data_IF_414860369491
#
_entry.id   IF_414860369491
#
_cell.length_a   1.000
_cell.length_b   1.000
_cell.length_c   1.000
_cell.angle_alpha   90.00
_cell.angle_beta   90.00
_cell.angle_gamma   90.00
#
_symmetry.space_group_name_H-M   'P 1'
#
loop_
_entity.id
_entity.type
_entity.pdbx_description
1 polymer ?
#
# COMPACT_ATOMS: atom_id res chain seq x y z
N UNK A 1 -35.10 -30.96 0.75
CA UNK A 1 -34.70 -31.23 2.13
C UNK A 1 -35.04 -30.65 3.22
N UNK A 2 -34.59 -31.94 4.10
CA UNK A 2 -36.08 -31.52 5.82
C UNK A 2 -34.40 -31.28 6.17
N UNK A 3 -34.39 -30.07 7.16
CA UNK A 3 -33.61 -29.16 7.71
C UNK A 3 -34.10 -29.38 9.09
N UNK A 4 -33.43 -29.92 9.92
CA UNK A 4 -33.88 -30.01 11.62
C UNK A 4 -33.05 -29.50 12.48
N UNK A 5 -33.66 -29.08 13.79
CA UNK A 5 -32.71 -28.26 15.00
C UNK A 5 -31.20 -29.05 15.34
N UNK A 6 -30.79 -30.24 14.71
CA UNK A 6 -29.51 -31.08 14.56
C UNK A 6 -28.58 -30.65 13.78
N UNK A 7 -29.19 -29.63 12.83
CA UNK A 7 -28.12 -29.14 11.34
C UNK A 7 -27.61 -27.97 11.86
N UNK A 8 -26.46 -27.74 12.54
CA UNK A 8 -25.79 -26.82 13.23
C UNK A 8 -24.75 -26.63 11.85
N UNK A 9 -24.38 -25.21 11.81
CA UNK A 9 -23.63 -25.06 11.25
C UNK A 9 -22.70 -23.81 12.31
N UNK A 10 -20.82 -24.15 12.74
CA UNK A 10 -20.42 -22.81 12.85
C UNK A 10 -20.53 -22.18 12.52
N UNK A 11 -21.02 -20.88 13.27
CA UNK A 11 -20.62 -19.40 12.98
C UNK A 11 -18.73 -18.83 13.79
N UNK A 12 -17.42 -18.44 12.67
CA UNK A 12 -16.47 -18.38 13.50
C UNK A 12 -16.39 -16.53 13.67
N UNK A 13 -16.53 -16.36 14.65
CA UNK A 13 -16.30 -14.58 15.04
C UNK A 13 -14.24 -14.43 14.60
N UNK A 14 -14.44 -13.66 14.34
CA UNK A 14 -12.83 -12.68 14.37
C UNK A 14 -12.76 -12.67 15.46
N UNK A 15 -11.35 -12.82 16.32
CA UNK A 15 -11.05 -12.28 17.44
C UNK A 15 -10.10 -11.30 17.12
N UNK A 16 -10.22 -9.83 17.31
CA UNK A 16 -9.41 -9.05 17.60
C UNK A 16 -8.45 -8.79 18.77
N UNK A 17 -7.04 -8.99 18.41
CA UNK A 17 -6.29 -8.52 19.56
C UNK A 17 -6.02 -6.69 19.99
N UNK A 18 -4.97 -6.95 21.07
CA UNK A 18 -4.50 -5.51 21.78
C UNK A 18 -3.82 -4.74 19.85
N UNK A 19 -2.30 -6.09 19.55
CA UNK A 19 -1.55 -6.18 18.46
C UNK A 19 -2.53 -5.42 17.21
N UNK A 20 -3.34 -5.80 16.90
CA UNK A 20 -4.06 -5.48 15.20
C UNK A 20 -4.53 -4.21 15.73
N UNK A 21 -4.99 -3.77 17.14
CA UNK A 21 -5.67 -2.41 16.96
C UNK A 21 -4.28 -1.29 17.06
N UNK A 22 -3.69 -1.79 17.84
CA UNK A 22 -2.20 -0.65 18.06
C UNK A 22 -1.63 -0.38 16.12
N UNK A 23 -1.64 -1.71 15.63
CA UNK A 23 -1.34 -1.95 14.25
C UNK A 23 -2.25 -1.13 13.24
N UNK A 24 -3.53 -0.64 13.51
CA UNK A 24 -4.35 -0.56 12.39
C UNK A 24 -4.36 1.52 13.25
N UNK A 25 -4.23 1.88 14.62
CA UNK A 25 -4.11 3.05 15.15
C UNK A 25 -2.75 3.53 14.74
N UNK A 26 -1.51 3.13 14.25
CA UNK A 26 -0.29 3.69 13.44
C UNK A 26 -0.60 3.60 12.01
N UNK A 27 -1.43 2.72 11.67
CA UNK A 27 -1.69 2.68 9.88
C UNK A 27 -2.78 4.30 9.72
N UNK A 28 -3.54 4.58 11.07
CA UNK A 28 -4.64 5.80 10.73
C UNK A 28 -3.57 7.09 10.85
N UNK A 29 -2.45 6.64 12.14
CA UNK A 29 -1.71 8.10 12.50
C UNK A 29 -0.33 8.59 11.26
N UNK A 30 -0.30 7.64 10.19
CA UNK A 30 0.57 7.65 9.48
C UNK A 30 -0.65 7.83 8.13
N UNK A 31 -1.94 7.46 7.68
CA UNK A 31 -2.34 7.90 6.76
C UNK A 31 -3.03 9.48 7.07
N UNK A 32 -3.11 10.19 8.52
CA UNK A 32 -3.32 11.42 8.51
C UNK A 32 -1.80 12.24 8.56
N UNK A 33 -1.04 11.75 8.76
CA UNK A 33 0.05 12.74 9.22
C UNK A 33 0.32 13.44 8.31
N UNK A 34 1.44 14.93 8.54
CA UNK A 34 1.40 15.77 8.15
C UNK A 34 3.15 15.34 7.49
N UNK A 35 2.96 16.51 6.16
CA UNK A 35 4.84 16.82 5.95
C UNK A 35 4.84 18.21 6.06
N UNK A 36 6.03 18.63 6.48
CA UNK A 36 6.60 20.10 7.45
C UNK A 36 8.14 19.87 6.69
N UNK A 37 8.67 20.75 6.33
CA UNK A 37 9.57 20.99 6.31
C UNK A 37 10.67 20.65 7.11
N UNK A 38 12.05 20.10 6.71
CA UNK A 38 13.10 19.50 7.91
C UNK A 38 14.29 20.19 7.45
N UNK A 39 15.15 19.96 8.04
CA UNK A 39 16.55 20.46 7.63
C UNK A 39 17.39 19.13 7.65
N UNK A 40 17.47 18.09 7.98
CA UNK A 40 17.88 17.02 8.33
C UNK A 40 17.03 15.57 7.80
N UNK A 41 16.88 14.52 6.97
CA UNK A 41 16.61 13.84 6.36
C UNK A 41 16.56 12.43 7.56
N UNK A 42 14.66 12.19 7.36
CA UNK A 42 14.85 10.75 8.61
C UNK A 42 14.40 10.06 7.31
N UNK A 43 14.15 8.68 7.88
CA UNK A 43 14.15 7.24 6.79
C UNK A 43 12.82 7.55 6.05
N UNK A 44 11.75 8.00 6.55
CA UNK A 44 10.12 8.48 5.64
C UNK A 44 10.51 9.40 5.23
N UNK A 45 11.29 10.52 4.82
CA UNK A 45 10.89 11.74 4.15
C UNK A 45 11.04 11.81 3.02
N UNK A 46 10.84 12.64 2.49
CA UNK A 46 10.66 12.99 0.75
C UNK A 46 11.91 14.33 0.68
N UNK A 47 12.41 14.20 -0.06
CA UNK A 47 14.11 14.69 -0.84
C UNK A 47 13.40 15.36 -1.67
N UNK A 48 13.65 16.48 -1.76
CA UNK A 48 13.37 17.28 -3.56
C UNK A 48 14.98 18.04 -3.57
N UNK A 49 15.33 17.56 -4.78
CA UNK A 49 16.32 18.37 -5.13
C UNK A 49 16.80 18.17 -6.58
N UNK A 50 17.98 18.59 -7.17
CA UNK A 50 18.62 18.98 -8.59
C UNK A 50 19.12 17.86 -9.11
N UNK A 51 19.22 17.03 -9.79
CA UNK A 51 19.52 15.47 -10.52
C UNK A 51 20.65 16.08 -11.40
N UNK A 52 22.07 15.49 -11.52
CA UNK A 52 22.98 16.07 -12.68
C UNK A 52 23.20 14.99 -13.00
N UNK A 53 23.53 14.67 -13.99
CA UNK A 53 24.00 12.90 -14.71
C UNK A 53 25.43 13.00 -14.51
N UNK A 54 26.08 12.19 -14.33
CA UNK A 54 27.40 12.29 -14.01
C UNK A 54 28.24 11.12 -14.93
N UNK A 55 29.24 11.36 -15.67
CA UNK A 55 29.96 10.28 -16.55
C UNK A 55 30.39 9.34 -15.78
N UNK A 56 31.46 8.29 -16.27
CA UNK A 56 32.30 6.75 -15.54
C UNK A 56 33.00 7.65 -15.07
N UNK A 57 33.84 8.83 -15.09
CA UNK A 57 34.44 9.60 -14.02
C UNK A 57 33.94 9.97 -12.77
N UNK A 58 33.09 9.83 -12.55
CA UNK A 58 31.92 11.13 -11.71
C UNK A 58 32.21 12.43 -12.08
N UNK A 59 32.18 12.54 -12.96
CA UNK A 59 31.99 14.14 -13.25
C UNK A 59 30.64 14.48 -14.07
N UNK A 60 30.10 16.26 -14.12
CA UNK A 60 29.21 16.56 -14.91
C UNK A 60 29.52 15.84 -16.18
N UNK A 61 28.45 15.19 -16.44
CA UNK A 61 28.57 14.87 -18.06
C UNK A 61 27.75 15.71 -18.96
N UNK A 62 28.68 16.05 -19.81
CA UNK A 62 28.18 17.04 -20.87
C UNK A 62 27.25 16.66 -21.85
N UNK A 63 25.99 17.57 -21.67
CA UNK A 63 25.04 17.19 -22.47
C UNK A 63 23.98 16.42 -21.87
N UNK A 64 24.33 15.86 -20.46
CA UNK A 64 23.44 14.93 -19.59
C UNK A 64 22.41 15.18 -19.08
N UNK A 65 21.33 14.35 -18.48
CA UNK A 65 20.13 14.58 -18.01
C UNK A 65 20.50 15.79 -16.87
N UNK A 66 19.46 16.42 -16.72
CA UNK A 66 20.02 17.07 -15.64
C UNK A 66 18.01 17.78 -15.04
N UNK A 67 17.40 17.33 -14.28
CA UNK A 67 16.19 17.31 -13.61
C UNK A 67 16.47 18.51 -12.21
N UNK A 68 16.18 19.61 -12.61
CA UNK A 68 15.62 20.99 -12.16
C UNK A 68 14.78 20.69 -10.86
N UNK A 69 13.86 19.88 -10.47
CA UNK A 69 13.03 19.66 -9.93
C UNK A 69 12.70 17.85 -9.16
N UNK A 70 13.63 16.88 -8.97
CA UNK A 70 13.18 15.96 -8.79
C UNK A 70 13.03 15.38 -7.20
N UNK A 71 12.49 14.49 -7.17
CA UNK A 71 11.55 14.21 -5.65
C UNK A 71 12.26 12.62 -5.66
N UNK A 72 12.63 12.26 -4.71
CA UNK A 72 13.07 11.33 -4.07
C UNK A 72 12.76 10.89 -2.67
N UNK A 73 12.56 9.41 -2.52
CA UNK A 73 11.96 8.88 -0.96
C UNK A 73 12.40 7.43 -1.00
N UNK A 74 13.74 8.02 -0.02
CA UNK A 74 14.52 7.01 0.15
C UNK A 74 14.05 5.32 0.41
N UNK A 75 12.95 5.69 1.31
CA UNK A 75 12.32 4.46 2.24
C UNK A 75 11.83 3.27 0.92
N UNK A 76 11.23 4.00 -0.30
CA UNK A 76 10.58 2.78 -1.18
C UNK A 76 11.86 2.46 -2.17
N UNK A 77 13.44 2.67 -2.00
CA UNK A 77 14.36 2.22 -2.58
C UNK A 77 14.59 0.57 -2.82
N UNK A 78 15.09 0.06 -3.67
CA UNK A 78 15.09 -1.32 -3.23
C UNK A 78 16.30 -2.23 -2.67
N UNK A 79 17.69 -1.27 -3.04
CA UNK A 79 19.26 -1.23 -2.41
C UNK A 79 19.40 -0.15 -1.60
N UNK A 80 19.26 -0.89 -0.84
CA UNK A 80 19.72 -0.51 0.82
C UNK A 80 21.21 0.36 0.99
N UNK A 81 22.17 0.19 0.11
CA UNK A 81 23.39 0.71 -0.04
C UNK A 81 23.20 2.10 -0.71
N UNK A 82 22.04 2.16 -1.83
CA UNK A 82 21.97 3.40 -2.28
C UNK A 82 20.34 4.26 -1.20
N UNK A 83 19.47 3.56 -0.73
CA UNK A 83 18.84 4.41 0.52
C UNK A 83 20.02 4.96 1.86
N UNK A 84 20.62 3.87 1.75
CA UNK A 84 21.66 4.35 3.41
C UNK A 84 22.28 5.99 3.00
N UNK A 85 22.93 5.86 1.75
CA UNK A 85 23.41 7.12 1.25
C UNK A 85 22.44 8.83 1.36
N UNK A 86 21.33 8.40 1.56
CA UNK A 86 20.48 9.16 2.09
C UNK A 86 19.86 9.68 3.64
N UNK A 87 20.56 8.66 4.33
CA UNK A 87 20.15 8.76 6.04
C UNK A 87 20.84 9.80 6.21
N UNK A 88 19.99 11.03 6.56
CA UNK A 88 20.30 12.30 7.78
C UNK A 88 21.27 13.36 6.65
N UNK A 89 20.70 12.91 5.70
CA UNK A 89 21.70 14.16 4.48
C UNK A 89 20.56 15.32 4.74
N UNK A 90 21.24 16.23 4.53
CA UNK A 90 21.12 17.76 5.30
C UNK A 90 20.17 18.75 3.62
N UNK A 91 19.96 19.57 3.58
CA UNK A 91 19.48 20.61 2.84
C UNK A 91 20.75 21.58 2.29
N UNK A 92 21.14 21.56 1.04
CA UNK A 92 22.34 22.19 0.63
C UNK A 92 23.26 21.06 0.33
N UNK A 93 23.25 19.54 1.00
CA UNK A 93 23.97 18.50 0.50
C UNK A 93 24.07 17.95 -0.93
N UNK A 94 24.97 17.62 -1.53
CA UNK A 94 25.12 16.64 -2.80
C UNK A 94 25.30 15.21 -2.19
N UNK A 95 24.68 14.55 -2.81
CA UNK A 95 24.51 12.83 -3.06
C UNK A 95 24.90 12.22 -4.31
N UNK A 96 25.85 11.71 -4.06
CA UNK A 96 26.01 10.39 -5.70
C UNK A 96 25.09 9.27 -5.40
N UNK A 97 23.96 9.01 -5.90
CA UNK A 97 23.55 7.60 -6.02
C UNK A 97 23.17 7.21 -7.53
N UNK A 98 23.31 6.34 -7.75
CA UNK A 98 22.54 5.34 -8.46
C UNK A 98 20.88 5.23 -8.91
N UNK A 99 20.48 5.98 -9.62
CA UNK A 99 18.75 5.55 -9.86
C UNK A 99 18.37 4.03 -10.15
N UNK A 100 19.06 3.54 -11.44
CA UNK A 100 18.91 2.19 -11.93
C UNK A 100 18.91 1.17 -10.69
N UNK A 101 19.80 1.28 -10.08
CA UNK A 101 20.23 0.64 -8.45
C UNK A 101 19.14 0.92 -7.41
N UNK A 102 18.89 2.22 -7.21
CA UNK A 102 17.36 2.21 -6.62
C UNK A 102 16.35 1.76 -6.58
N UNK A 103 16.09 2.15 -8.09
CA UNK A 103 14.40 1.34 -8.46
C UNK A 103 14.52 -0.10 -8.76
N UNK A 104 15.57 -1.37 -8.68
CA UNK A 104 15.90 -2.35 -9.33
C UNK A 104 15.89 -2.13 -10.69
N UNK A 105 15.92 -1.42 -11.46
CA UNK A 105 16.24 -1.40 -13.19
C UNK A 105 14.70 -1.20 -13.63
N UNK A 106 13.89 -0.95 -12.19
CA UNK A 106 12.39 -0.75 -12.95
C UNK A 106 12.22 0.55 -13.79
N UNK A 107 12.23 0.37 -15.77
CA UNK A 107 12.07 1.26 -16.12
C UNK A 107 11.04 2.43 -16.16
N UNK A 108 9.56 2.19 -15.37
CA UNK A 108 8.67 3.25 -15.12
C UNK A 108 9.24 3.85 -14.11
N UNK A 109 9.71 3.51 -13.22
CA UNK A 109 10.09 4.37 -11.84
C UNK A 109 11.00 5.58 -12.02
N UNK A 110 12.36 5.05 -12.59
CA UNK A 110 13.48 5.69 -13.24
C UNK A 110 12.52 6.71 -14.32
N UNK A 111 11.79 6.43 -15.54
CA UNK A 111 11.09 7.46 -15.96
C UNK A 111 10.89 8.63 -15.44
N UNK A 112 9.88 8.16 -14.29
CA UNK A 112 9.14 9.32 -13.44
C UNK A 112 9.94 9.71 -12.44
N UNK A 113 10.94 9.20 -12.02
CA UNK A 113 12.23 10.11 -11.05
C UNK A 113 12.89 11.09 -11.94
N UNK A 114 13.43 10.82 -13.18
CA UNK A 114 14.46 11.39 -13.88
C UNK A 114 13.96 12.36 -15.06
N UNK A 115 12.24 12.13 -15.53
CA UNK A 115 11.60 13.22 -15.97
C UNK A 115 11.62 12.59 -17.80
N UNK A 116 12.19 11.71 -18.08
CA UNK A 116 12.73 10.64 -19.02
C UNK A 116 11.75 10.22 -19.70
N UNK A 117 11.83 9.45 -20.76
CA UNK A 117 11.01 8.59 -21.75
C UNK A 117 11.44 7.32 -21.02
N UNK A 118 10.32 6.58 -21.36
CA UNK A 118 10.85 4.81 -20.65
C UNK A 118 12.05 3.94 -21.67
N UNK A 119 11.75 4.41 -23.10
CA UNK A 119 12.97 3.89 -24.16
C UNK A 119 14.10 4.38 -23.48
N UNK A 120 14.77 5.75 -22.84
CA UNK A 120 15.81 6.40 -22.85
C UNK A 120 16.08 5.60 -20.76
N UNK A 121 15.18 5.39 -20.13
CA UNK A 121 14.93 5.08 -18.79
C UNK A 121 15.71 3.20 -18.89
N UNK A 122 15.77 2.51 -19.62
CA UNK A 122 15.75 1.45 -20.05
C UNK A 122 17.60 0.93 -20.08
N UNK A 123 18.11 2.07 -20.77
CA UNK A 123 19.19 1.66 -20.42
C UNK A 123 20.19 2.95 -19.53
N UNK A 124 19.47 3.42 -18.64
CA UNK A 124 20.35 3.98 -17.39
C UNK A 124 21.17 3.49 -17.02
N UNK A 125 22.07 3.57 -16.30
CA UNK A 125 23.03 3.33 -16.09
C UNK A 125 23.99 4.15 -14.53
N UNK A 126 23.92 5.24 -15.39
CA UNK A 126 24.94 6.17 -14.70
C UNK A 126 24.80 6.83 -13.34
N UNK A 127 25.66 7.24 -12.73
CA UNK A 127 25.26 7.50 -11.12
C UNK A 127 24.75 9.50 -11.49
N UNK A 128 24.01 9.84 -10.81
CA UNK A 128 23.71 11.07 -10.51
C UNK A 128 24.04 11.48 -9.12
N UNK A 129 24.27 13.30 -9.02
CA UNK A 129 24.67 14.20 -7.55
C UNK A 129 23.36 14.84 -7.91
N UNK A 130 23.07 14.34 -6.95
CA UNK A 130 21.66 14.97 -6.22
C UNK A 130 22.32 16.52 -5.30
N UNK A 131 21.79 17.54 -5.43
CA UNK A 131 21.92 18.87 -5.05
C UNK A 131 20.59 18.83 -4.04
N UNK A 132 20.55 18.27 -2.27
CA UNK A 132 19.25 18.18 -1.79
C UNK A 132 18.73 20.28 -1.39
N UNK A 133 17.86 20.12 -2.26
CA UNK A 133 17.38 21.66 -2.26
C UNK A 133 16.16 22.13 -0.99
N UNK A 134 15.73 20.89 -0.54
CA UNK A 134 14.60 20.69 0.47
C UNK A 134 14.37 19.58 0.97
N UNK A 135 14.30 19.40 2.24
CA UNK A 135 13.51 18.10 2.63
C UNK A 135 11.54 17.98 3.17
N UNK A 136 10.89 17.12 2.77
CA UNK A 136 10.06 17.16 3.59
C UNK A 136 9.86 16.03 4.62
N UNK A 137 9.59 16.40 5.88
CA UNK A 137 9.68 15.25 6.96
C UNK A 137 8.33 14.30 7.30
N UNK A 138 8.19 13.67 7.28
CA UNK A 138 6.69 13.18 7.57
C UNK A 138 6.65 12.86 9.02
N UNK A 139 5.64 13.36 9.75
CA UNK A 139 4.96 13.45 10.47
C UNK A 139 3.58 12.43 11.08
N UNK A 140 3.78 11.16 11.33
CA UNK A 140 2.72 10.65 11.75
C UNK A 140 1.72 11.38 12.46
N UNK A 141 0.13 11.85 12.67
CA UNK A 141 -0.11 12.53 13.11
C UNK A 141 -0.72 11.53 14.63
N UNK A 142 -0.43 12.96 15.71
CA UNK A 142 -0.15 12.76 16.76
C UNK A 142 -1.71 12.57 18.00
N UNK A 143 -1.77 11.37 18.56
CA UNK A 143 -2.71 11.19 19.39
C UNK A 143 -3.73 12.12 19.94
N UNK A 144 -4.22 12.19 19.36
CA UNK A 144 -5.60 13.74 19.67
C UNK A 144 -6.71 14.11 19.08
N UNK A 145 -7.25 14.91 19.14
CA UNK A 145 -8.93 14.86 18.97
C UNK A 145 -8.61 15.54 17.45
N UNK A 146 -7.68 15.83 16.97
CA UNK A 146 -7.41 16.19 15.68
C UNK A 146 -7.40 14.83 14.82
N UNK A 147 -6.57 13.72 15.23
CA UNK A 147 -6.99 12.85 14.31
C UNK A 147 -7.83 11.67 14.99
N UNK A 148 -8.70 11.91 15.86
CA UNK A 148 -9.97 11.11 16.31
C UNK A 148 -11.06 11.84 15.08
N UNK A 149 -11.07 13.25 15.02
CA UNK A 149 -11.89 13.83 13.94
C UNK A 149 -12.36 13.23 12.88
N UNK A 150 -10.55 13.15 12.32
CA UNK A 150 -9.93 13.19 10.78
C UNK A 150 -10.37 11.68 10.53
N UNK A 151 -10.60 10.58 11.74
CA UNK A 151 -10.75 8.99 11.28
C UNK A 151 -11.66 8.61 11.63
N UNK A 152 -12.86 9.49 12.55
CA UNK A 152 -14.34 8.90 12.98
C UNK A 152 -15.22 10.16 12.33
N UNK A 153 -14.78 11.54 12.50
CA UNK A 153 -15.60 12.56 12.17
C UNK A 153 -15.86 13.09 13.33
N UNK A 154 -16.13 14.73 13.44
CA UNK A 154 -16.14 15.56 14.23
C UNK A 154 -16.60 15.31 15.33
N UNK A 155 -15.89 15.02 16.77
CA UNK A 155 -16.69 15.06 18.12
C UNK A 155 -17.38 13.46 18.31
N UNK A 156 -17.02 12.81 17.44
CA UNK A 156 -17.68 11.29 17.26
C UNK A 156 -16.84 10.33 18.94
N UNK A 157 -15.68 10.89 18.85
CA UNK A 157 -14.82 9.98 19.44
C UNK A 157 -13.72 11.00 20.66
N UNK A 158 -13.54 11.19 21.97
CA UNK A 158 -13.14 11.95 22.90
C UNK A 158 -11.89 12.36 23.35
N UNK A 159 -11.62 10.56 23.87
CA UNK A 159 -10.83 9.88 24.55
C UNK A 159 -9.79 8.55 23.92
N UNK A 160 -8.63 8.57 24.05
CA UNK A 160 -8.01 7.57 23.36
C UNK A 160 -8.93 6.21 23.45
N UNK A 161 -9.55 5.87 24.59
CA UNK A 161 -10.36 4.59 24.96
C UNK A 161 -11.36 4.57 23.91
N UNK A 162 -12.15 5.56 23.31
CA UNK A 162 -12.90 5.61 22.62
C UNK A 162 -12.47 5.22 21.35
N UNK A 163 -11.52 5.76 21.16
CA UNK A 163 -10.75 5.69 20.03
C UNK A 163 -10.31 4.28 19.20
N UNK A 164 -9.58 3.65 20.39
CA UNK A 164 -9.24 2.06 20.05
C UNK A 164 -10.44 1.17 20.39
N UNK A 165 -11.38 1.43 21.30
CA UNK A 165 -12.43 0.76 20.89
C UNK A 165 -13.52 0.93 19.51
N UNK A 166 -13.27 2.23 18.77
CA UNK A 166 -13.56 2.72 17.41
C UNK A 166 -12.87 2.06 16.59
N UNK A 167 -11.54 2.14 16.50
CA UNK A 167 -10.86 1.29 15.61
C UNK A 167 -10.94 -0.48 15.70
N UNK A 168 -11.14 -1.12 16.90
CA UNK A 168 -11.41 -2.22 17.43
C UNK A 168 -12.74 -2.98 16.53
N UNK A 169 -13.54 -1.99 16.61
CA UNK A 169 -15.60 -1.80 16.34
C UNK A 169 -15.19 -1.80 14.67
N UNK A 170 -14.02 -1.04 14.09
CA UNK A 170 -13.47 -0.98 12.70
C UNK A 170 -13.36 -2.12 11.97
N UNK A 171 -11.94 -2.93 12.73
CA UNK A 171 -11.36 -3.98 12.32
C UNK A 171 -11.64 -5.21 12.05
N UNK A 172 -13.37 -5.71 13.36
CA UNK A 172 -14.21 -6.47 13.48
C UNK A 172 -15.26 -6.26 12.26
N UNK A 173 -15.76 -4.74 11.86
CA UNK A 173 -16.60 -4.96 10.56
C UNK A 173 -16.22 -5.37 9.32
N UNK A 174 -14.81 -5.06 9.74
CA UNK A 174 -14.25 -5.19 7.81
C UNK A 174 -13.65 -6.91 8.08
N UNK A 175 -13.87 -7.87 9.34
CA UNK A 175 -13.82 -8.91 9.16
C UNK A 175 -14.81 -9.97 9.19
N UNK A 176 -15.76 -9.38 9.61
CA UNK A 176 -17.31 -9.81 9.64
C UNK A 176 -18.01 -10.45 7.81
N UNK A 177 -17.37 -9.68 6.75
CA UNK A 177 -17.62 -10.72 5.41
C UNK A 177 -16.95 -11.73 5.18
N UNK A 178 -15.89 -11.72 5.98
CA UNK A 178 -14.78 -12.87 6.14
C UNK A 178 -15.58 -14.32 6.76
N UNK A 179 -16.01 -13.95 8.17
CA UNK A 179 -16.95 -14.81 8.61
C UNK A 179 -18.02 -15.20 8.43
N UNK A 180 -18.92 -14.49 7.50
CA UNK A 180 -20.03 -14.37 7.11
C UNK A 180 -19.71 -15.65 5.47
N UNK A 181 -18.95 -15.19 4.68
CA UNK A 181 -18.46 -16.15 3.79
C UNK A 181 -18.13 -17.53 3.75
N UNK A 182 -17.06 -17.78 5.05
CA UNK A 182 -17.38 -19.02 6.03
C UNK A 182 -17.87 -20.06 6.25
N UNK A 183 -19.30 -19.33 6.78
CA UNK A 183 -20.43 -19.64 7.16
C UNK A 183 -21.12 -20.11 5.97
N UNK A 184 -21.27 -19.43 4.91
CA UNK A 184 -22.03 -19.69 3.69
C UNK A 184 -21.30 -20.93 3.02
N UNK A 185 -20.25 -21.16 3.35
CA UNK A 185 -19.17 -22.36 2.46
C UNK A 185 -19.59 -23.39 3.25
N UNK A 186 -19.70 -23.60 4.59
CA UNK A 186 -19.72 -24.60 5.34
C UNK A 186 -21.26 -25.24 5.61
N UNK A 187 -22.29 -24.02 5.77
CA UNK A 187 -23.11 -24.14 5.04
C UNK A 187 -23.80 -24.90 3.83
N UNK A 188 -23.38 -24.62 2.72
CA UNK A 188 -23.22 -24.76 1.65
C UNK A 188 -22.65 -26.46 2.06
N UNK A 189 -21.26 -26.87 2.11
CA UNK A 189 -21.49 -28.04 2.38
C UNK A 189 -21.95 -29.09 3.20
N UNK A 190 -22.68 -28.64 4.00
CA UNK A 190 -23.72 -29.50 5.37
C UNK A 190 -24.69 -29.69 3.96
N UNK A 191 -25.45 -28.85 3.32
CA UNK A 191 -26.87 -28.97 2.38
C UNK A 191 -26.36 -29.88 1.29
N UNK A 192 -25.11 -29.85 1.05
CA UNK A 192 -24.39 -30.84 -0.06
C UNK A 192 -24.25 -32.16 0.50
N UNK A 193 -23.81 -32.74 1.40
CA UNK A 193 -23.68 -33.81 2.12
C UNK A 193 -25.01 -34.27 2.63
N UNK A 194 -26.25 -33.56 2.87
CA UNK A 194 -27.41 -33.73 3.14
C UNK A 194 -28.26 -34.10 1.82
N UNK A 195 -28.28 -33.68 1.02
CA UNK A 195 -28.51 -33.99 0.34
C UNK A 195 -28.38 -35.03 -0.65
N UNK A 196 -27.15 -35.18 -1.02
CA UNK A 196 -26.53 -36.33 -1.35
C UNK A 196 -26.17 -36.16 -2.80
N UNK A 197 -26.10 -37.77 -3.56
CA UNK A 197 -26.50 -37.96 -5.02
C UNK A 197 -28.03 -37.36 -5.89
N UNK A 198 -28.23 -36.48 -6.32
CA UNK A 198 -29.49 -36.01 -7.03
C UNK A 198 -29.13 -36.61 -8.43
N UNK A 199 -30.59 -37.11 -9.38
CA UNK A 199 -30.31 -36.88 -10.74
C UNK A 199 -31.21 -35.76 -11.17
N UNK A 200 -30.32 -34.99 -11.96
CA UNK A 200 -30.88 -33.83 -12.19
C UNK A 200 -30.80 -34.01 -14.06
N UNK A 201 -31.60 -32.93 -14.50
CA UNK A 201 -32.29 -32.98 -16.01
C UNK A 201 -31.09 -32.74 -16.68
N UNK A 202 -29.85 -33.22 -17.30
CA UNK A 202 -28.73 -32.96 -17.50
C UNK A 202 -28.71 -32.39 -19.01
N UNK A 203 -29.78 -32.93 -19.57
CA UNK A 203 -30.09 -32.54 -20.96
C UNK A 203 -30.50 -31.03 -20.92
N UNK A 204 -31.37 -31.22 -20.08
CA UNK A 204 -32.22 -29.30 -19.85
C UNK A 204 -31.24 -28.64 -19.39
N UNK A 205 -30.57 -28.89 -17.91
CA UNK A 205 -29.08 -28.02 -17.66
C UNK A 205 -28.53 -27.54 -18.68
N UNK A 206 -27.84 -28.22 -19.60
CA UNK A 206 -26.15 -27.76 -20.73
C UNK A 206 -27.22 -27.20 -21.80
N UNK A 207 -28.44 -27.75 -21.76
CA UNK A 207 -29.06 -26.35 -22.94
C UNK A 207 -29.26 -25.32 -22.67
N UNK A 208 -29.76 -24.93 -21.12
CA UNK A 208 -30.35 -24.05 -20.15
C UNK A 208 -28.94 -23.06 -20.22
N UNK A 209 -27.39 -23.99 -19.79
CA UNK A 209 -26.13 -22.92 -20.02
C UNK A 209 -25.93 -22.80 -20.85
N UNK A 210 -25.58 -23.49 -21.94
CA UNK A 210 -25.34 -23.12 -23.57
C UNK A 210 -25.90 -21.61 -24.01
N UNK A 211 -27.74 -21.82 -24.06
CA UNK A 211 -28.39 -20.09 -23.82
C UNK A 211 -28.37 -19.02 -23.41
N UNK A 212 -27.85 -19.29 -22.23
CA UNK A 212 -27.70 -18.42 -20.74
C UNK A 212 -26.04 -17.55 -21.15
N UNK A 213 -25.34 -18.83 -21.57
CA UNK A 213 -23.78 -18.82 -21.99
C UNK A 213 -23.29 -17.44 -23.31
N UNK A 214 -24.12 -17.75 -24.16
CA UNK A 214 -23.59 -17.32 -25.20
C UNK A 214 -24.23 -15.84 -24.92
N UNK A 215 -25.45 -15.50 -24.09
CA UNK A 215 -25.54 -14.18 -24.03
C UNK A 215 -24.60 -12.95 -22.97
N UNK A 216 -23.60 -13.67 -22.85
CA UNK A 216 -22.51 -13.18 -21.85
C UNK A 216 -21.16 -13.04 -22.42
N UNK A 217 -21.11 -13.27 -24.46
CA UNK A 217 -19.84 -12.97 -25.12
C UNK A 217 -20.60 -12.08 -26.38
N UNK A 218 -21.93 -10.94 -26.28
CA UNK A 218 -21.93 -10.16 -26.93
C UNK A 218 -21.62 -8.66 -26.31
#
# INVERSE_FOLDING_TARGET
VNLSKEDCVNYYNVTVDDTMVEKQCEALANRFGTQEPVEVAGEKDMIRGKFIELDEAGNVKDGGIVVESGIISPNYFKNEDEKSKFAGVKVGQKVIFNPAKSCDNNEVELASMLHIKKEEAANMKSDFEVEVTSILGFKPAEMGQELFDNAFGKDVVKTEEEYKAKVREMIENQMKPESDYKFGLDARKILENKVGDIQLPDALLKRWLVTTGEKRTA
#
